data_IF_890016406540
#
_entry.id   IF_890016406540
#
_cell.length_a   1.000
_cell.length_b   1.000
_cell.length_c   1.000
_cell.angle_alpha   90.00
_cell.angle_beta   90.00
_cell.angle_gamma   90.00
#
_symmetry.space_group_name_H-M   'P 1'
#
loop_
_entity.id
_entity.type
_entity.pdbx_description
1 polymer ?
#
# COMPACT_ATOMS: atom_id res chain seq x y z
N UNK A 1 -80.98 -10.91 26.32
CA UNK A 1 -81.84 -10.57 25.30
C UNK A 1 -81.36 -12.09 23.92
N UNK A 2 -82.81 -12.24 24.04
CA UNK A 2 -82.40 -13.16 22.42
C UNK A 2 -83.26 -12.13 20.98
N UNK A 3 -83.43 -12.87 19.87
CA UNK A 3 -83.36 -14.11 19.09
C UNK A 3 -81.56 -14.21 18.96
N UNK A 4 -81.35 -14.81 17.56
CA UNK A 4 -82.09 -15.35 16.46
C UNK A 4 -80.52 -16.35 15.88
N UNK A 5 -80.74 -17.85 15.65
CA UNK A 5 -81.83 -18.82 15.09
C UNK A 5 -82.14 -18.71 13.17
N UNK A 6 -81.85 -19.10 12.54
CA UNK A 6 -81.27 -20.44 12.09
C UNK A 6 -80.29 -21.31 10.89
N UNK A 7 -80.26 -21.99 10.85
CA UNK A 7 -80.87 -23.59 10.35
C UNK A 7 -79.70 -24.39 9.87
N UNK A 8 -79.82 -26.14 9.59
CA UNK A 8 -79.14 -26.94 9.31
C UNK A 8 -80.48 -27.39 7.64
N UNK A 9 -79.90 -28.96 6.92
CA UNK A 9 -79.02 -29.86 7.32
C UNK A 9 -78.19 -30.15 5.62
N UNK A 10 -77.45 -31.00 5.73
CA UNK A 10 -76.97 -31.68 4.54
C UNK A 10 -78.26 -33.02 4.07
N UNK A 11 -77.50 -34.23 3.68
CA UNK A 11 -76.37 -34.59 3.31
C UNK A 11 -76.06 -35.54 2.05
N UNK A 12 -75.20 -36.35 2.51
CA UNK A 12 -74.57 -37.58 1.25
C UNK A 12 -74.47 -37.94 -0.24
N UNK A 13 -73.73 -38.73 -0.81
CA UNK A 13 -73.43 -39.71 -2.02
C UNK A 13 -72.46 -38.91 -3.21
N UNK A 14 -72.07 -39.24 -4.16
CA UNK A 14 -71.59 -41.02 -4.17
C UNK A 14 -70.15 -40.83 -5.84
N UNK A 15 -69.22 -42.08 -5.59
CA UNK A 15 -68.70 -42.13 -6.78
C UNK A 15 -69.08 -43.01 -7.70
N UNK A 16 -68.81 -43.76 -9.00
CA UNK A 16 -67.35 -43.89 -9.71
C UNK A 16 -67.38 -44.06 -11.32
N UNK A 17 -66.54 -44.31 -11.90
CA UNK A 17 -66.48 -44.95 -13.28
C UNK A 17 -65.87 -43.75 -14.30
N UNK A 18 -64.68 -44.50 -15.02
CA UNK A 18 -64.45 -44.97 -16.50
C UNK A 18 -63.33 -45.01 -17.25
N UNK A 19 -63.30 -46.10 -17.49
CA UNK A 19 -62.04 -47.29 -18.16
C UNK A 19 -61.57 -47.10 -19.10
N UNK A 20 -60.42 -47.71 -20.31
CA UNK A 20 -60.91 -47.73 -21.53
C UNK A 20 -59.84 -47.77 -22.74
N UNK A 21 -58.84 -47.69 -23.47
CA UNK A 21 -58.47 -49.04 -23.93
C UNK A 21 -57.63 -48.82 -25.01
N UNK A 22 -56.20 -49.74 -24.96
CA UNK A 22 -55.16 -50.44 -25.79
C UNK A 22 -55.73 -50.25 -27.52
N UNK A 23 -54.15 -49.99 -27.75
CA UNK A 23 -53.86 -50.06 -29.20
C UNK A 23 -52.56 -50.19 -29.47
N UNK A 24 -51.97 -51.04 -30.56
CA UNK A 24 -50.75 -51.87 -30.49
C UNK A 24 -49.74 -51.59 -31.76
N UNK A 25 -48.19 -51.57 -31.57
CA UNK A 25 -47.13 -51.21 -32.45
C UNK A 25 -47.37 -51.65 -33.98
N UNK A 26 -46.92 -50.94 -35.39
CA UNK A 26 -46.17 -51.25 -36.36
C UNK A 26 -45.03 -50.09 -36.41
N UNK A 27 -43.39 -51.22 -36.84
CA UNK A 27 -42.86 -50.23 -37.65
C UNK A 27 -42.99 -50.46 -38.96
N UNK A 28 -42.27 -49.20 -39.64
CA UNK A 28 -41.67 -49.15 -41.01
C UNK A 28 -40.39 -48.33 -41.21
N UNK A 29 -39.39 -48.76 -41.94
CA UNK A 29 -38.19 -48.86 -42.85
C UNK A 29 -38.09 -47.86 -43.65
N UNK A 30 -36.72 -47.17 -43.78
CA UNK A 30 -36.47 -46.41 -45.06
C UNK A 30 -34.80 -46.51 -45.03
N UNK A 31 -34.62 -46.88 -46.49
CA UNK A 31 -33.09 -46.94 -46.94
C UNK A 31 -32.78 -45.43 -47.39
N UNK A 32 -30.71 -45.78 -47.93
CA UNK A 32 -30.42 -44.52 -48.83
C UNK A 32 -30.94 -45.24 -50.24
N UNK A 33 -29.76 -44.44 -51.06
CA UNK A 33 -28.31 -43.92 -50.89
C UNK A 33 -28.09 -42.68 -51.81
N UNK A 34 -26.54 -42.85 -51.80
CA UNK A 34 -25.49 -41.94 -52.52
C UNK A 34 -25.77 -40.36 -53.59
N UNK A 35 -25.30 -39.45 -53.69
CA UNK A 35 -24.52 -38.85 -54.49
C UNK A 35 -24.67 -38.31 -55.97
N UNK A 36 -24.01 -37.44 -55.81
CA UNK A 36 -23.24 -36.94 -57.18
C UNK A 36 -23.96 -35.99 -58.67
N UNK A 37 -23.35 -34.69 -58.94
CA UNK A 37 -23.34 -34.14 -60.07
C UNK A 37 -22.40 -32.45 -59.42
N UNK A 38 -21.51 -32.63 -59.97
CA UNK A 38 -20.25 -32.57 -61.62
C UNK A 38 -20.99 -30.82 -62.22
N UNK A 39 -19.96 -30.29 -63.28
CA UNK A 39 -19.02 -30.49 -63.06
C UNK A 39 -18.57 -28.97 -63.55
N UNK A 40 -16.68 -28.33 -64.01
CA UNK A 40 -16.19 -27.10 -63.80
C UNK A 40 -15.63 -26.34 -64.41
N UNK A 41 -15.11 -25.35 -64.38
CA UNK A 41 -13.71 -24.58 -64.76
C UNK A 41 -14.11 -22.54 -65.39
N UNK A 42 -13.60 -22.25 -65.47
CA UNK A 42 -11.69 -22.53 -65.60
C UNK A 42 -10.58 -21.48 -65.25
N UNK A 43 -9.32 -21.62 -65.27
CA UNK A 43 -8.27 -20.68 -65.41
C UNK A 43 -7.43 -19.40 -64.43
N UNK A 44 -6.77 -20.20 -63.72
CA UNK A 44 -5.89 -19.72 -62.80
C UNK A 44 -5.32 -18.01 -62.83
N UNK A 45 -4.75 -17.66 -61.52
CA UNK A 45 -3.75 -16.49 -61.54
C UNK A 45 -3.28 -16.76 -60.13
N UNK A 46 -1.88 -16.75 -60.12
CA UNK A 46 -0.52 -16.25 -59.06
C UNK A 46 -0.92 -16.66 -57.42
N UNK A 47 0.16 -17.46 -56.80
CA UNK A 47 -0.02 -17.38 -55.61
C UNK A 47 0.49 -15.74 -54.66
N UNK A 48 0.59 -15.30 -53.66
CA UNK A 48 2.04 -14.75 -52.64
C UNK A 48 1.99 -15.60 -51.92
N UNK A 49 3.38 -15.85 -51.40
CA UNK A 49 3.82 -16.77 -50.01
C UNK A 49 3.60 -15.96 -49.08
N UNK A 50 2.54 -16.25 -48.53
CA UNK A 50 2.04 -15.08 -47.23
C UNK A 50 2.81 -16.37 -46.21
N UNK A 51 3.76 -15.94 -45.79
CA UNK A 51 4.80 -16.94 -44.48
C UNK A 51 3.70 -16.09 -43.38
N UNK A 52 2.76 -17.46 -42.89
CA UNK A 52 2.52 -17.21 -41.77
C UNK A 52 3.29 -17.09 -40.60
N UNK A 53 3.71 -15.77 -40.51
CA UNK A 53 4.82 -16.05 -38.94
C UNK A 53 3.83 -16.26 -37.95
N UNK A 54 3.47 -17.30 -37.51
CA UNK A 54 3.18 -16.92 -35.94
C UNK A 54 4.56 -16.11 -35.67
N UNK A 55 3.57 -14.88 -34.58
CA UNK A 55 4.19 -14.05 -33.49
C UNK A 55 4.26 -14.91 -32.49
N UNK A 56 5.41 -15.58 -32.24
CA UNK A 56 5.78 -16.18 -31.01
C UNK A 56 5.81 -15.23 -29.92
N UNK A 57 4.73 -14.49 -29.12
CA UNK A 57 4.40 -13.56 -28.39
C UNK A 57 5.18 -14.62 -27.06
N UNK A 58 6.67 -14.13 -27.14
CA UNK A 58 7.24 -14.35 -26.01
C UNK A 58 6.80 -13.60 -24.91
N UNK A 59 5.93 -13.96 -24.09
CA UNK A 59 5.47 -13.57 -22.93
C UNK A 59 6.76 -14.17 -21.90
N UNK A 60 7.52 -13.31 -21.62
CA UNK A 60 8.60 -12.74 -20.58
C UNK A 60 8.02 -12.81 -19.76
N UNK A 61 7.61 -14.19 -18.90
CA UNK A 61 7.08 -15.04 -17.67
C UNK A 61 8.24 -14.26 -16.24
N UNK A 62 7.73 -13.30 -16.05
CA UNK A 62 9.13 -12.58 -15.16
C UNK A 62 8.56 -13.29 -14.03
N UNK A 63 9.23 -14.27 -13.30
CA UNK A 63 9.38 -14.39 -12.27
C UNK A 63 9.60 -13.20 -11.02
N UNK A 64 8.63 -13.01 -10.16
CA UNK A 64 9.11 -11.80 -9.76
C UNK A 64 10.14 -12.26 -8.51
N UNK A 65 11.15 -11.64 -8.75
CA UNK A 65 12.92 -11.97 -8.12
C UNK A 65 12.87 -11.26 -6.96
N UNK A 66 12.92 -12.58 -5.80
CA UNK A 66 13.18 -12.34 -4.49
C UNK A 66 14.21 -11.66 -4.01
N UNK A 67 15.37 -11.57 -4.76
CA UNK A 67 16.46 -10.96 -4.21
C UNK A 67 16.73 -9.13 -4.75
N UNK A 68 15.46 -8.85 -5.85
CA UNK A 68 14.98 -7.38 -5.70
C UNK A 68 14.59 -6.90 -4.21
N UNK A 69 13.70 -7.54 -3.52
CA UNK A 69 13.19 -7.07 -1.91
C UNK A 69 14.25 -7.35 -1.11
N UNK A 70 14.81 -8.24 -1.45
CA UNK A 70 16.35 -8.14 -0.61
C UNK A 70 16.83 -6.87 -0.48
N UNK A 71 17.27 -6.61 -1.71
CA UNK A 71 18.33 -5.44 -1.91
C UNK A 71 17.47 -4.02 -1.51
N UNK A 72 16.14 -4.37 -1.78
CA UNK A 72 15.40 -3.01 -0.84
C UNK A 72 15.39 -2.59 0.32
N UNK A 73 15.30 -4.05 0.95
CA UNK A 73 15.59 -4.26 2.56
C UNK A 73 16.54 -3.56 2.86
N UNK A 74 17.75 -4.27 2.74
CA UNK A 74 19.32 -3.92 3.02
C UNK A 74 19.21 -2.32 2.51
N UNK A 75 19.19 -2.01 1.38
CA UNK A 75 19.29 -0.35 1.33
C UNK A 75 18.56 0.46 2.40
N UNK A 76 17.13 0.10 2.98
CA UNK A 76 16.13 0.83 3.58
C UNK A 76 17.24 0.30 5.05
N UNK A 77 17.79 -0.63 5.35
CA UNK A 77 18.77 -0.64 6.88
C UNK A 77 19.84 0.10 6.69
N UNK A 78 20.49 -0.25 5.19
CA UNK A 78 22.01 0.69 5.24
C UNK A 78 21.73 2.31 5.88
N UNK A 79 20.89 3.11 5.12
CA UNK A 79 20.02 4.33 5.12
C UNK A 79 19.65 4.47 6.29
N UNK A 80 19.01 3.68 7.20
CA UNK A 80 18.60 3.80 8.51
C UNK A 80 19.64 3.90 9.58
N UNK A 81 20.78 2.92 9.28
CA UNK A 81 21.79 3.15 9.84
C UNK A 81 22.96 4.21 9.95
N UNK A 82 22.47 4.81 8.66
CA UNK A 82 23.37 6.25 8.33
C UNK A 82 22.68 6.96 9.30
N UNK A 83 21.11 6.81 9.01
CA UNK A 83 20.47 8.49 9.65
C UNK A 83 20.89 7.49 11.46
N UNK A 84 20.83 6.89 12.02
CA UNK A 84 21.48 6.68 13.13
C UNK A 84 22.50 7.22 13.43
N UNK A 85 23.14 6.88 13.04
CA UNK A 85 25.23 7.11 13.06
C UNK A 85 25.00 9.42 12.82
N UNK A 86 24.57 9.50 11.95
CA UNK A 86 24.56 10.98 12.16
C UNK A 86 23.95 11.81 12.93
N UNK A 87 22.24 11.37 12.75
CA UNK A 87 21.63 12.33 13.25
C UNK A 87 21.54 11.84 14.81
N UNK A 88 21.68 10.91 15.22
CA UNK A 88 21.28 10.39 16.95
C UNK A 88 22.95 10.16 17.33
N UNK A 89 23.92 10.29 16.59
CA UNK A 89 25.49 9.92 17.28
C UNK A 89 26.34 10.62 17.12
N UNK A 90 26.37 11.85 16.18
CA UNK A 90 27.20 13.20 15.82
C UNK A 90 26.23 14.46 16.65
N UNK A 91 27.41 15.38 17.00
CA UNK A 91 26.36 16.72 17.89
C UNK A 91 25.97 17.21 16.83
N UNK A 92 26.81 17.49 15.37
CA UNK A 92 26.11 18.05 14.61
C UNK A 92 25.29 17.81 14.14
N UNK A 93 24.91 16.47 13.52
CA UNK A 93 23.38 15.96 13.44
C UNK A 93 22.44 16.08 14.50
N UNK A 94 22.61 15.90 15.71
CA UNK A 94 21.76 16.02 16.67
C UNK A 94 21.19 17.56 16.56
N UNK A 95 22.68 18.45 16.46
CA UNK A 95 21.79 20.09 16.49
C UNK A 95 21.05 20.13 15.15
N UNK A 96 21.35 19.94 13.96
CA UNK A 96 20.65 20.08 12.86
C UNK A 96 19.28 19.31 13.14
N UNK A 97 19.02 17.92 13.48
CA UNK A 97 17.50 17.37 13.92
C UNK A 97 17.11 18.20 15.20
N UNK A 98 17.56 18.89 15.77
CA UNK A 98 17.39 19.31 17.21
C UNK A 98 16.33 20.77 16.40
N UNK A 99 17.44 21.82 15.75
CA UNK A 99 16.73 23.47 14.94
C UNK A 99 15.81 23.17 14.29
N UNK A 100 15.58 21.60 13.68
CA UNK A 100 14.49 21.85 12.84
C UNK A 100 13.41 21.20 13.92
N UNK A 101 13.31 20.85 14.50
CA UNK A 101 12.58 20.39 15.72
C UNK A 101 11.74 22.09 16.24
N UNK A 102 12.58 22.88 16.74
CA UNK A 102 12.74 23.73 17.27
C UNK A 102 12.00 25.14 16.26
N UNK A 103 12.25 24.91 14.77
CA UNK A 103 11.79 25.65 14.20
C UNK A 103 10.57 25.23 13.93
N UNK A 104 9.86 23.84 14.28
CA UNK A 104 8.41 23.43 14.17
C UNK A 104 7.46 25.05 15.15
N UNK A 105 7.97 25.57 15.88
CA UNK A 105 7.30 26.39 16.58
C UNK A 105 7.07 27.87 15.59
N UNK A 106 7.25 28.21 14.53
CA UNK A 106 7.15 28.68 13.21
C UNK A 106 5.86 28.06 12.77
N UNK A 107 5.73 27.17 12.68
CA UNK A 107 4.51 26.40 11.67
C UNK A 107 3.23 26.55 13.10
N UNK A 108 3.60 25.83 14.16
CA UNK A 108 2.42 26.46 15.61
C UNK A 108 2.05 27.62 15.66
N UNK A 109 2.76 28.49 15.49
CA UNK A 109 2.51 30.46 15.32
C UNK A 109 1.93 30.58 14.34
N UNK A 110 1.88 30.02 13.06
CA UNK A 110 0.92 30.07 11.85
C UNK A 110 -0.50 29.60 11.60
N UNK A 111 -0.39 28.63 12.18
CA UNK A 111 -2.00 27.76 12.09
C UNK A 111 -2.93 28.22 12.89
N UNK A 112 -3.90 28.27 12.92
CA UNK A 112 -5.01 28.75 13.54
C UNK A 112 -5.24 27.47 14.99
N UNK A 113 -5.84 28.18 16.13
CA UNK A 113 -6.17 27.30 17.26
C UNK A 113 -6.82 26.37 16.84
N UNK A 114 -7.92 26.19 15.91
CA UNK A 114 -8.40 25.14 15.28
C UNK A 114 -7.87 24.07 14.83
N UNK A 115 -7.11 24.52 13.65
CA UNK A 115 -5.70 23.65 12.61
C UNK A 115 -5.19 22.83 13.89
N UNK A 116 -4.28 23.87 15.30
CA UNK A 116 -3.91 23.14 15.91
C UNK A 116 -4.14 21.78 16.72
N UNK A 117 -5.48 22.39 17.13
CA UNK A 117 -6.46 21.18 17.76
C UNK A 117 -6.55 19.72 16.59
N UNK A 118 -6.57 20.11 15.49
CA UNK A 118 -6.74 18.83 14.51
C UNK A 118 -5.25 18.26 14.62
N UNK A 119 -4.66 19.13 14.85
CA UNK A 119 -2.91 18.48 14.36
C UNK A 119 -2.51 17.77 15.34
N UNK A 120 -2.77 18.44 16.89
CA UNK A 120 -2.71 17.59 18.37
C UNK A 120 -2.90 16.11 18.68
N UNK A 121 -4.01 15.83 17.71
CA UNK A 121 -5.39 14.81 17.76
C UNK A 121 -4.58 13.76 16.81
N UNK A 122 -3.85 14.16 15.30
CA UNK A 122 -3.64 13.42 13.93
C UNK A 122 -3.09 12.52 14.26
N UNK A 123 -1.75 12.17 14.87
CA UNK A 123 -0.93 11.27 15.43
C UNK A 123 -1.57 10.46 15.76
N UNK A 124 -2.35 10.66 17.01
CA UNK A 124 -3.28 9.19 17.28
C UNK A 124 -4.33 9.04 16.94
N UNK A 125 -5.12 9.58 16.73
CA UNK A 125 -6.02 9.70 15.48
C UNK A 125 -5.98 8.77 14.39
N UNK A 126 -4.52 8.89 13.82
CA UNK A 126 -4.16 8.06 12.60
C UNK A 126 -3.32 6.26 12.61
N UNK A 127 -2.97 6.80 14.22
CA UNK A 127 -2.56 5.41 14.63
C UNK A 127 -3.88 4.68 14.97
N UNK A 128 -4.73 4.77 15.48
CA UNK A 128 -6.33 4.06 15.63
C UNK A 128 -6.98 3.64 14.77
N UNK A 129 -6.92 4.81 13.93
CA UNK A 129 -8.00 4.19 12.60
C UNK A 129 -7.05 3.55 11.32
N UNK A 130 -5.75 3.76 11.66
CA UNK A 130 -5.28 2.99 10.62
C UNK A 130 -4.74 1.65 11.07
N UNK A 131 -4.87 1.36 12.51
CA UNK A 131 -4.86 -0.21 12.82
C UNK A 131 -6.39 -0.75 12.72
N UNK A 132 -7.63 0.31 12.90
CA UNK A 132 -9.07 -0.58 13.05
C UNK A 132 -9.59 -0.58 11.21
N UNK A 133 -8.89 0.54 10.60
CA UNK A 133 -8.61 0.03 8.92
C UNK A 133 -8.15 -1.76 8.53
N UNK A 134 -7.03 -1.87 9.36
CA UNK A 134 -6.13 -2.99 8.81
C UNK A 134 -7.09 -4.32 9.48
N UNK A 135 -7.95 -3.85 10.64
CA UNK A 135 -8.53 -4.97 11.78
C UNK A 135 -9.58 -5.29 10.51
N UNK A 136 -10.67 -4.15 9.84
CA UNK A 136 -11.79 -4.39 9.13
C UNK A 136 -11.49 -4.93 8.22
N UNK A 137 -10.58 -4.30 7.13
CA UNK A 137 -10.30 -4.76 5.91
C UNK A 137 -9.36 -6.54 5.77
N UNK A 138 -8.82 -7.01 7.01
CA UNK A 138 -8.54 -8.45 7.41
C UNK A 138 -9.52 -9.06 7.08
N UNK A 139 -10.30 -8.77 7.79
CA UNK A 139 -11.88 -9.69 7.61
C UNK A 139 -12.87 -10.02 6.65
N UNK A 140 -12.71 -8.77 5.88
CA UNK A 140 -13.65 -8.69 4.33
C UNK A 140 -12.83 -9.64 3.19
N UNK A 141 -11.28 -9.51 3.15
CA UNK A 141 -10.74 -10.37 2.03
C UNK A 141 -10.48 -11.61 1.91
N UNK A 142 -11.05 -12.35 2.87
CA UNK A 142 -11.36 -13.87 2.99
C UNK A 142 -9.65 -14.57 2.77
N UNK A 143 -8.60 -13.82 1.85
CA UNK A 143 -7.22 -14.64 1.52
C UNK A 143 -6.42 -14.58 2.22
N UNK A 144 -6.84 -15.49 3.34
CA UNK A 144 -5.66 -15.60 4.43
C UNK A 144 -4.13 -15.53 4.54
N UNK A 145 -3.93 -16.36 3.09
CA UNK A 145 -2.31 -16.25 3.32
C UNK A 145 -1.87 -14.70 2.95
N UNK A 146 -2.59 -13.55 2.40
CA UNK A 146 -2.03 -12.42 1.71
C UNK A 146 -2.52 -11.13 3.16
N UNK A 147 -3.57 -11.86 4.16
CA UNK A 147 -3.86 -11.05 5.00
C UNK A 147 -2.59 -11.07 6.25
N UNK A 148 -2.53 -12.75 6.39
CA UNK A 148 -1.38 -13.37 7.75
C UNK A 148 0.01 -12.53 7.09
N UNK A 149 -0.01 -12.33 5.98
CA UNK A 149 1.47 -11.54 5.66
C UNK A 149 1.22 -10.03 5.84
N UNK A 150 0.51 -9.10 5.38
CA UNK A 150 -0.04 -8.10 5.56
C UNK A 150 -0.04 -7.89 7.24
N UNK A 151 -0.97 -7.82 8.26
CA UNK A 151 -0.86 -7.83 9.88
C UNK A 151 0.32 -8.47 10.54
N UNK A 152 0.99 -9.54 9.57
CA UNK A 152 2.80 -10.30 10.10
C UNK A 152 3.26 -8.81 10.11
N UNK A 153 3.63 -8.56 8.89
CA UNK A 153 4.64 -7.21 8.69
C UNK A 153 4.03 -6.14 8.93
N UNK A 154 2.95 -5.25 9.40
CA UNK A 154 2.68 -4.44 9.65
C UNK A 154 2.93 -4.14 11.44
N UNK A 155 2.75 -5.50 12.16
CA UNK A 155 2.83 -5.42 13.23
C UNK A 155 4.10 -5.33 13.72
N UNK A 156 5.03 -6.48 12.84
CA UNK A 156 6.10 -6.48 13.19
C UNK A 156 6.91 -5.09 12.80
N UNK A 157 6.67 -3.97 12.18
CA UNK A 157 6.92 -3.09 12.13
C UNK A 157 7.11 -1.86 13.25
N UNK A 158 5.91 -2.26 13.93
CA UNK A 158 5.79 -1.58 15.07
C UNK A 158 6.65 -2.16 16.38
N UNK A 159 6.65 -3.30 15.97
CA UNK A 159 7.11 -3.90 17.04
C UNK A 159 8.74 -4.12 17.14
N UNK A 160 9.39 -3.78 16.67
CA UNK A 160 10.68 -3.28 15.68
C UNK A 160 10.60 -2.15 16.04
N UNK A 161 10.27 -1.33 15.92
CA UNK A 161 9.78 0.68 16.33
C UNK A 161 10.13 0.59 17.63
N UNK A 162 9.07 -0.23 18.51
CA UNK A 162 9.24 0.18 19.82
C UNK A 162 10.78 -0.60 20.53
N UNK A 163 10.76 -1.97 19.75
CA UNK A 163 12.25 -2.72 20.66
C UNK A 163 13.33 -2.03 20.01
N UNK A 164 13.49 -1.11 18.88
CA UNK A 164 14.48 -0.22 18.66
C UNK A 164 14.44 1.03 19.34
N UNK A 165 13.14 1.65 20.09
CA UNK A 165 13.58 2.95 20.58
C UNK A 165 13.65 2.61 22.17
N UNK A 166 13.12 1.90 22.71
CA UNK A 166 13.30 1.62 23.95
C UNK A 166 14.25 0.38 24.40
N UNK A 167 14.75 -0.67 23.55
CA UNK A 167 15.70 -1.48 23.89
C UNK A 167 17.14 -1.78 23.32
N UNK A 168 17.45 -1.28 22.03
CA UNK A 168 18.31 -1.49 21.43
C UNK A 168 19.09 0.01 20.87
N UNK A 169 18.35 1.18 20.68
CA UNK A 169 19.14 2.36 20.37
C UNK A 169 19.35 3.15 21.72
N UNK A 170 19.86 4.26 21.47
CA UNK A 170 20.33 4.88 22.75
C UNK A 170 20.62 6.72 22.03
N UNK A 171 20.19 7.41 21.91
CA UNK A 171 20.37 9.00 21.65
C UNK A 171 21.04 9.12 23.06
N UNK A 172 22.42 9.61 23.04
CA UNK A 172 23.39 10.04 24.09
C UNK A 172 23.06 11.48 24.26
N UNK A 173 23.12 12.19 25.12
CA UNK A 173 23.34 13.24 25.64
C UNK A 173 24.86 13.69 24.83
N UNK A 174 24.59 14.98 24.04
CA UNK A 174 25.81 15.19 23.58
C UNK A 174 26.02 16.48 23.82
N UNK A 175 25.66 17.67 24.60
CA UNK A 175 25.58 18.89 25.03
C UNK A 175 24.56 19.75 23.73
N UNK A 176 24.06 19.19 23.54
CA UNK A 176 22.64 19.83 22.26
C UNK A 176 21.90 20.67 23.20
N UNK A 177 21.55 21.94 23.37
CA UNK A 177 20.39 22.88 24.05
C UNK A 177 19.13 22.00 22.92
N UNK A 178 17.76 21.55 23.96
CA UNK A 178 16.57 21.47 23.84
C UNK A 178 16.46 19.70 24.11
N UNK A 179 17.91 19.01 24.26
CA UNK A 179 18.22 18.06 24.44
C UNK A 179 16.95 17.19 25.62
N UNK A 180 16.06 16.24 24.89
CA UNK A 180 14.87 15.03 25.56
C UNK A 180 14.91 13.82 25.57
N UNK A 181 15.84 13.55 25.40
CA UNK A 181 16.44 11.82 25.59
C UNK A 181 16.14 11.16 24.29
N UNK A 182 15.77 9.92 24.10
CA UNK A 182 15.57 9.28 22.76
C UNK A 182 14.02 9.06 21.91
N UNK A 183 13.91 9.96 21.42
CA UNK A 183 12.67 9.98 20.75
C UNK A 183 12.38 9.03 19.26
N UNK A 184 13.94 8.00 18.69
CA UNK A 184 14.32 7.65 17.89
C UNK A 184 13.78 6.10 17.78
N UNK A 185 13.33 5.54 16.60
CA UNK A 185 12.30 6.09 15.77
C UNK A 185 10.72 6.35 16.48
N UNK A 186 10.18 7.18 15.64
CA UNK A 186 9.03 7.49 15.61
C UNK A 186 7.91 6.65 15.39
N UNK A 187 7.10 6.73 16.67
CA UNK A 187 6.05 5.59 16.70
C UNK A 187 4.70 5.89 15.97
N UNK A 188 4.33 6.72 16.48
CA UNK A 188 3.04 7.18 15.80
C UNK A 188 3.11 7.13 13.84
N UNK A 189 4.11 7.67 13.30
CA UNK A 189 4.68 7.72 11.88
C UNK A 189 4.95 6.16 11.37
N UNK A 190 5.51 5.37 12.90
CA UNK A 190 5.49 3.78 12.15
C UNK A 190 4.03 2.78 11.84
N UNK A 191 2.70 3.77 13.18
CA UNK A 191 1.52 2.90 12.86
C UNK A 191 1.05 3.72 12.02
N UNK A 192 0.81 4.16 11.03
CA UNK A 192 0.33 5.28 9.66
C UNK A 192 0.88 4.71 9.18
N UNK A 193 2.27 4.35 8.78
CA UNK A 193 2.63 4.04 7.99
C UNK A 193 2.78 2.45 7.45
N UNK A 194 2.31 1.89 8.30
CA UNK A 194 2.39 0.56 9.03
C UNK A 194 0.95 -0.24 7.86
N UNK A 195 0.27 0.90 8.44
CA UNK A 195 -1.13 0.42 8.11
C UNK A 195 -1.42 1.06 6.82
N UNK A 196 -1.16 2.45 6.04
CA UNK A 196 -0.59 2.07 4.79
C UNK A 196 -0.54 1.35 3.51
N UNK A 197 0.64 0.68 4.81
CA UNK A 197 1.60 -0.72 3.47
C UNK A 197 0.44 -1.57 3.80
N UNK A 198 -0.10 -2.11 5.03
CA UNK A 198 -1.02 -3.33 4.96
C UNK A 198 -2.13 -3.31 3.85
N UNK A 199 -3.06 -1.82 3.89
CA UNK A 199 -3.75 -1.46 2.98
C UNK A 199 -3.22 -1.48 1.40
N UNK A 200 -2.15 -1.01 1.31
CA UNK A 200 -1.53 -1.42 -0.18
C UNK A 200 -1.18 -3.08 -0.51
N UNK A 201 -0.91 -3.99 0.69
CA UNK A 201 -0.80 -5.17 0.23
C UNK A 201 -1.97 -6.32 0.11
N UNK A 202 -3.05 -5.71 1.16
CA UNK A 202 -4.22 -6.18 0.86
C UNK A 202 -5.18 -6.13 -0.41
N UNK A 203 -4.86 -4.79 -0.83
CA UNK A 203 -5.49 -3.94 -2.06
C UNK A 203 -5.80 -4.62 -3.44
N UNK A 204 -6.62 -4.93 -4.11
CA UNK A 204 -6.90 -5.85 -5.24
C UNK A 204 -5.69 -4.84 -6.44
N UNK A 205 -5.54 -4.99 -7.22
CA UNK A 205 -4.65 -4.75 -8.40
C UNK A 205 -5.31 -3.70 -9.56
N UNK A 206 -6.41 -3.46 -9.20
CA UNK A 206 -7.27 -2.30 -9.93
C UNK A 206 -7.44 -1.02 -8.78
N UNK A 207 -6.79 -1.93 -7.38
CA UNK A 207 -6.97 -0.47 -6.44
C UNK A 207 -5.29 -0.38 -5.90
N UNK A 208 -4.56 -0.93 -6.24
CA UNK A 208 -3.35 -1.22 -5.48
C UNK A 208 -2.64 0.62 -5.66
N UNK A 209 -2.81 1.03 -6.76
CA UNK A 209 -2.25 2.04 -7.37
C UNK A 209 -2.59 3.23 -6.32
N UNK A 210 -4.07 3.40 -6.36
CA UNK A 210 -5.01 4.83 -5.87
C UNK A 210 -4.70 4.35 -4.37
N UNK A 211 -4.55 3.52 -3.34
CA UNK A 211 -4.14 2.77 -2.24
C UNK A 211 -2.74 3.22 -1.95
N UNK A 212 -1.80 2.50 -2.91
CA UNK A 212 -0.70 3.71 -2.75
C UNK A 212 -0.01 5.13 -2.38
N UNK A 213 -0.68 5.56 -3.32
CA UNK A 213 -1.08 6.97 -3.40
C UNK A 213 -1.53 7.74 -2.07
N UNK A 214 -2.90 7.42 -1.97
CA UNK A 214 -3.48 7.93 -1.09
C UNK A 214 -2.56 7.40 0.89
N UNK A 215 -2.07 6.05 0.83
CA UNK A 215 -1.31 5.70 2.14
C UNK A 215 -0.07 6.53 2.33
N UNK A 216 0.84 6.69 0.85
CA UNK A 216 1.50 7.13 1.00
C UNK A 216 1.42 9.05 1.72
N UNK A 217 0.43 9.67 1.12
CA UNK A 217 -0.46 10.81 1.49
C UNK A 217 -0.69 10.66 3.07
N UNK A 218 -0.87 9.81 3.69
CA UNK A 218 -1.12 9.20 4.75
C UNK A 218 -0.37 9.53 5.55
N UNK A 219 0.54 8.33 5.53
CA UNK A 219 1.74 8.17 6.19
C UNK A 219 2.85 9.53 6.33
N UNK A 220 2.60 10.20 5.52
CA UNK A 220 3.56 11.49 5.16
C UNK A 220 2.98 12.53 6.06
N UNK A 221 1.75 13.22 5.69
CA UNK A 221 0.66 13.85 7.34
C UNK A 221 1.04 13.38 8.12
N UNK A 222 0.87 12.13 8.35
CA UNK A 222 1.11 11.79 10.10
C UNK A 222 2.42 12.15 10.71
N UNK A 223 3.47 11.96 9.62
CA UNK A 223 5.12 12.03 9.99
C UNK A 223 5.28 13.38 10.03
N UNK A 224 4.73 14.58 9.34
CA UNK A 224 4.70 15.80 9.38
C UNK A 224 4.21 16.55 10.42
N UNK A 225 2.85 16.10 10.73
CA UNK A 225 2.17 16.50 12.12
C UNK A 225 2.87 16.30 13.32
N UNK A 226 3.80 15.22 13.37
CA UNK A 226 4.38 14.41 14.14
C UNK A 226 5.91 15.59 14.56
N UNK A 227 6.39 16.14 13.89
CA UNK A 227 7.36 16.77 13.57
C UNK A 227 6.82 19.05 14.05
N UNK A 228 5.73 19.15 13.20
CA UNK A 228 4.75 20.26 13.19
C UNK A 228 4.37 20.76 14.74
N UNK A 229 3.84 19.49 15.57
CA UNK A 229 2.88 19.22 16.91
C UNK A 229 4.16 19.06 18.29
N UNK A 230 6.09 19.32 17.63
CA UNK A 230 6.93 18.94 18.25
C UNK A 230 7.01 18.01 19.12
N UNK A 231 6.87 16.25 18.45
CA UNK A 231 6.98 15.13 19.24
C UNK A 231 8.17 14.54 18.66
N UNK A 232 8.29 14.51 17.62
CA UNK A 232 9.95 13.70 16.81
C UNK A 232 10.08 14.87 16.24
N UNK A 233 11.38 14.63 16.01
CA UNK A 233 12.87 15.15 15.08
C UNK A 233 12.12 14.69 13.29
N UNK A 234 13.10 15.49 12.63
CA UNK A 234 12.97 14.84 11.11
C UNK A 234 13.39 13.71 10.97
N UNK A 235 14.56 13.12 11.79
CA UNK A 235 15.29 12.07 11.76
C UNK A 235 14.72 10.72 12.44
N UNK A 236 13.93 10.67 13.10
CA UNK A 236 12.62 9.64 13.63
C UNK A 236 11.50 9.32 12.55
N UNK A 237 11.24 10.34 12.17
CA UNK A 237 10.00 10.70 11.32
C UNK A 237 10.54 9.48 9.82
N UNK A 238 11.54 10.30 9.53
CA UNK A 238 12.10 8.92 8.37
C UNK A 238 13.09 7.60 8.60
N UNK A 239 13.22 7.53 9.93
CA UNK A 239 13.66 6.16 10.50
C UNK A 239 12.07 5.36 10.23
N UNK A 240 11.26 5.93 11.08
CA UNK A 240 10.13 4.97 11.03
C UNK A 240 9.44 4.68 10.21
N UNK A 241 9.61 5.77 8.58
CA UNK A 241 9.14 5.41 7.16
C UNK A 241 10.13 4.00 6.70
N UNK A 242 11.17 4.16 7.60
CA UNK A 242 12.71 3.04 6.46
C UNK A 242 12.19 1.49 7.31
N UNK A 243 11.55 2.10 7.95
CA UNK A 243 11.42 0.64 9.32
C UNK A 243 10.27 -0.39 8.43
N UNK A 244 9.20 0.37 8.20
CA UNK A 244 7.92 0.18 6.96
C UNK A 244 8.18 -0.16 5.60
N UNK A 245 9.08 0.28 5.11
CA UNK A 245 9.90 0.01 3.95
C UNK A 245 10.71 -1.09 4.13
N UNK A 246 11.49 -1.34 4.89
CA UNK A 246 11.76 -2.99 5.13
C UNK A 246 10.92 -3.63 5.33
N UNK A 247 10.29 -4.04 6.07
CA UNK A 247 9.14 -4.66 6.42
C UNK A 247 8.41 -5.12 5.35
N UNK A 248 7.90 -4.15 4.68
CA UNK A 248 7.01 -3.79 2.87
C UNK A 248 7.71 -5.12 2.12
N UNK A 249 8.87 -4.89 2.25
CA UNK A 249 10.38 -5.15 0.93
C UNK A 249 10.23 -7.10 1.78
N UNK A 250 10.11 -7.62 2.89
CA UNK A 250 9.83 -8.47 3.79
C UNK A 250 8.99 -9.38 2.99
N UNK A 251 7.49 -8.64 3.29
CA UNK A 251 6.16 -9.24 2.41
C UNK A 251 6.35 -9.44 1.23
N UNK A 252 6.59 -8.46 0.74
CA UNK A 252 6.62 -8.65 -0.73
C UNK A 252 7.71 -9.81 -1.05
N UNK A 253 8.92 -10.18 -0.51
CA UNK A 253 9.80 -11.11 -0.73
C UNK A 253 8.96 -12.77 -0.37
N UNK A 254 8.46 -12.63 1.22
CA UNK A 254 7.09 -14.04 1.34
C UNK A 254 6.09 -14.06 0.21
N UNK A 255 5.45 -12.84 -0.37
CA UNK A 255 4.30 -13.19 -1.32
C UNK A 255 5.28 -13.68 -3.01
N UNK A 256 6.19 -13.13 -2.99
CA UNK A 256 7.03 -13.35 -4.33
C UNK A 256 7.62 -14.72 -4.59
N UNK A 257 7.86 -15.64 -3.31
CA UNK A 257 8.37 -17.32 -3.64
C UNK A 257 6.91 -17.97 -3.54
N UNK A 258 5.79 -17.37 -3.45
CA UNK A 258 4.82 -18.28 -2.90
C UNK A 258 3.58 -18.09 -4.34
N UNK A 259 4.10 -17.40 -5.04
CA UNK A 259 3.56 -17.14 -6.41
C UNK A 259 3.83 -17.76 -7.45
N UNK A 260 2.99 -18.19 -8.71
CA UNK A 260 3.84 -18.96 -10.11
C UNK A 260 4.26 -17.85 -10.70
N UNK A 261 4.52 -17.67 -12.09
CA UNK A 261 4.96 -16.59 -12.76
C UNK A 261 3.52 -15.69 -13.77
N UNK A 262 2.95 -14.65 -13.27
CA UNK A 262 1.89 -14.25 -13.96
C UNK A 262 2.49 -13.15 -15.05
N UNK A 263 1.55 -13.04 -16.05
CA UNK A 263 2.01 -11.86 -16.73
C UNK A 263 1.88 -10.85 -16.15
N UNK A 264 2.98 -9.32 -16.28
CA UNK A 264 3.05 -8.52 -16.14
C UNK A 264 1.23 -7.75 -16.60
N UNK A 265 0.30 -6.54 -15.74
CA UNK A 265 -0.16 -5.78 -16.56
C UNK A 265 0.37 -4.84 -17.91
N UNK A 266 -0.47 -4.30 -18.49
CA UNK A 266 0.20 -3.22 -19.57
C UNK A 266 0.68 -2.29 -18.56
N UNK A 267 1.38 -1.34 -19.16
CA UNK A 267 2.46 -0.30 -18.35
C UNK A 267 1.71 0.96 -18.63
N UNK A 268 0.77 1.44 -17.63
CA UNK A 268 1.16 2.85 -17.92
C UNK A 268 2.18 3.52 -17.36
N UNK A 269 2.73 4.22 -18.37
CA UNK A 269 3.84 4.77 -17.51
C UNK A 269 4.50 5.70 -16.58
N UNK A 270 5.68 4.27 -15.47
CA UNK A 270 5.33 5.36 -13.90
C UNK A 270 6.89 5.95 -14.06
N UNK A 271 7.14 7.00 -15.40
CA UNK A 271 8.26 7.54 -15.33
C UNK A 271 8.34 8.89 -14.60
N UNK A 272 6.67 9.64 -14.81
CA UNK A 272 7.00 11.04 -14.81
C UNK A 272 6.89 11.04 -12.88
N UNK A 273 6.77 10.73 -12.22
CA UNK A 273 6.54 10.73 -10.72
C UNK A 273 7.97 10.85 -10.02
N UNK A 274 9.06 10.56 -10.26
CA UNK A 274 10.40 10.96 -9.98
C UNK A 274 10.36 12.47 -9.72
N UNK A 275 10.53 13.14 -10.37
CA UNK A 275 9.81 14.45 -10.42
C UNK A 275 9.39 15.49 -9.62
N UNK A 276 8.42 14.32 -9.07
CA UNK A 276 7.89 15.42 -7.62
C UNK A 276 8.85 15.03 -6.80
N UNK A 277 9.48 14.05 -6.03
CA UNK A 277 10.49 13.84 -5.25
C UNK A 277 11.64 14.49 -5.12
N UNK A 278 12.52 15.08 -6.33
CA UNK A 278 13.55 15.23 -6.66
C UNK A 278 13.76 16.80 -6.04
N UNK A 279 12.54 17.66 -6.84
CA UNK A 279 12.70 19.36 -5.92
C UNK A 279 12.48 19.61 -4.19
N UNK A 280 11.84 18.10 -3.72
CA UNK A 280 11.71 18.04 -2.12
C UNK A 280 13.28 17.61 -1.81
N UNK A 281 13.74 16.79 -2.48
CA UNK A 281 15.34 16.35 -1.92
C UNK A 281 16.25 17.03 -2.19
N UNK A 282 16.35 18.16 -3.04
CA UNK A 282 17.36 19.19 -3.69
C UNK A 282 16.97 20.37 -2.69
N UNK A 283 15.79 20.84 -2.35
CA UNK A 283 15.48 21.72 -1.15
C UNK A 283 15.93 21.07 0.30
N UNK A 284 15.48 19.57 0.68
CA UNK A 284 15.95 19.26 1.49
C UNK A 284 17.28 18.72 1.68
N UNK A 285 17.99 19.10 0.59
CA UNK A 285 19.75 18.72 1.03
C UNK A 285 20.23 19.94 1.38
N UNK A 286 19.67 21.30 0.06
CA UNK A 286 20.32 22.36 0.70
C UNK A 286 19.95 23.24 1.98
N UNK A 287 18.88 22.71 2.34
CA UNK A 287 18.57 23.18 3.78
C UNK A 287 19.42 22.35 4.52
N UNK A 288 19.28 21.55 4.69
CA UNK A 288 21.02 20.70 5.93
C UNK A 288 22.51 21.05 5.36
N UNK A 289 22.91 21.15 3.96
CA UNK A 289 24.07 21.78 4.15
C UNK A 289 24.04 23.23 4.71
N UNK A 290 22.87 24.22 4.58
CA UNK A 290 22.95 25.44 5.03
C UNK A 290 23.02 25.32 6.73
N UNK A 291 22.21 24.56 7.24
CA UNK A 291 21.99 24.06 8.63
C UNK A 291 23.39 24.11 9.00
N UNK A 292 24.11 22.80 8.46
CA UNK A 292 25.50 22.48 8.63
C UNK A 292 26.54 23.35 8.90
N UNK A 293 26.45 24.44 8.03
CA UNK A 293 27.72 25.45 8.07
C UNK A 293 27.13 27.09 8.61
N UNK A 294 26.03 27.29 8.31
CA UNK A 294 24.92 27.98 9.54
C UNK A 294 24.50 27.89 10.76
N UNK A 295 24.70 27.23 11.68
CA UNK A 295 24.15 26.30 12.60
C UNK A 295 24.22 27.65 13.73
N UNK A 296 23.90 28.62 13.68
CA UNK A 296 23.12 29.69 14.27
C UNK A 296 22.10 29.61 14.62
N UNK A 297 21.43 29.34 15.97
CA UNK A 297 20.35 29.16 16.47
C UNK A 297 19.10 29.93 16.73
N UNK A 298 19.64 31.67 16.03
CA UNK A 298 18.82 32.36 15.10
C UNK A 298 17.09 31.54 14.37
N UNK A 299 16.43 32.72 14.72
CA UNK A 299 15.26 32.78 14.09
C UNK A 299 15.52 31.91 12.52
N UNK A 300 16.10 32.52 11.70
CA UNK A 300 16.09 32.17 10.19
C UNK A 300 16.75 30.54 10.28
N UNK A 301 17.86 30.48 10.99
CA UNK A 301 18.57 28.99 11.27
C UNK A 301 17.56 27.76 11.40
N UNK A 302 16.72 27.89 12.63
CA UNK A 302 15.48 27.45 12.75
C UNK A 302 14.41 27.40 11.66
N UNK A 303 13.89 28.19 11.18
CA UNK A 303 13.02 28.29 9.88
C UNK A 303 13.82 27.53 9.06
N UNK A 304 15.18 27.65 8.75
CA UNK A 304 15.51 26.94 7.46
C UNK A 304 15.69 25.37 7.60
N UNK A 305 15.97 25.14 8.79
CA UNK A 305 16.19 23.59 9.47
C UNK A 305 14.97 22.80 9.39
N UNK A 306 13.15 23.54 9.72
CA UNK A 306 12.46 23.04 9.90
C UNK A 306 12.00 22.88 8.60
N UNK A 307 12.10 24.24 7.56
CA UNK A 307 11.82 23.42 6.10
C UNK A 307 12.12 22.13 5.35
N UNK A 308 13.67 22.33 5.49
CA UNK A 308 14.62 21.25 5.69
C UNK A 308 14.02 19.62 5.68
N UNK A 309 13.52 19.46 7.11
CA UNK A 309 12.89 18.64 7.61
C UNK A 309 11.55 18.02 7.23
N UNK A 310 10.67 19.47 7.13
CA UNK A 310 9.21 18.52 6.40
C UNK A 310 9.85 18.65 4.92
N UNK A 311 10.65 18.63 4.32
CA UNK A 311 11.28 18.53 2.56
C UNK A 311 11.90 17.16 2.46
N UNK A 312 12.45 16.56 3.84
CA UNK A 312 12.93 15.71 3.58
C UNK A 312 11.97 14.13 4.40
N UNK A 313 11.03 14.91 5.10
CA UNK A 313 10.11 13.82 5.33
C UNK A 313 9.29 13.51 3.94
N UNK A 314 8.85 14.85 3.37
CA UNK A 314 8.22 14.70 2.28
C UNK A 314 8.80 13.44 1.25
N UNK A 315 10.27 14.17 0.66
CA UNK A 315 11.20 13.72 -0.37
C UNK A 315 11.15 11.60 0.20
N UNK A 316 11.20 11.57 1.33
CA UNK A 316 11.53 10.13 1.45
C UNK A 316 10.23 9.34 1.40
N UNK A 317 8.98 9.71 1.89
CA UNK A 317 7.83 9.26 1.85
C UNK A 317 7.20 8.67 -0.07
N UNK A 318 8.01 10.29 -0.46
CA UNK A 318 7.44 9.84 -2.13
C UNK A 318 8.71 8.77 -3.00
N UNK A 319 9.88 8.97 -2.47
CA UNK A 319 10.88 7.99 -2.84
C UNK A 319 10.34 6.33 -2.27
N UNK A 320 10.50 6.45 -0.99
CA UNK A 320 10.10 4.89 -0.67
C UNK A 320 8.67 4.45 -1.66
N UNK A 321 7.55 5.41 -1.62
CA UNK A 321 6.57 4.78 -2.17
C UNK A 321 6.81 4.69 -4.00
N UNK A 322 7.18 5.53 -4.73
CA UNK A 322 8.01 5.52 -5.98
C UNK A 322 8.54 4.00 -6.07
N UNK A 323 9.16 3.80 -5.21
CA UNK A 323 10.16 2.79 -5.11
C UNK A 323 9.44 1.40 -5.24
N UNK A 324 8.88 1.44 -4.30
CA UNK A 324 7.66 0.38 -3.24
C UNK A 324 6.76 -0.30 -5.17
N UNK A 325 6.14 0.99 -5.61
CA UNK A 325 5.18 0.67 -6.41
C UNK A 325 5.96 -0.05 -7.81
N UNK A 326 7.50 0.15 -8.31
CA UNK A 326 8.18 -0.50 -8.87
C UNK A 326 8.36 -1.61 -8.33
N UNK A 327 8.68 -1.97 -7.06
CA UNK A 327 8.88 -3.25 -6.51
C UNK A 327 8.02 -4.32 -6.61
N UNK A 328 6.96 -3.76 -6.44
CA UNK A 328 5.41 -5.00 -6.42
C UNK A 328 4.60 -4.96 -7.53
N UNK A 329 4.78 -3.93 -8.51
CA UNK A 329 4.30 -3.79 -9.86
C UNK A 329 4.26 -5.41 -10.53
N UNK A 330 4.86 -6.11 -10.45
CA UNK A 330 4.91 -8.14 -10.81
C UNK A 330 4.17 -8.32 -9.74
N UNK A 331 3.64 -8.11 -8.64
CA UNK A 331 2.44 -8.83 -7.81
C UNK A 331 1.01 -8.69 -7.93
N UNK A 332 0.14 -9.32 -8.24
CA UNK A 332 -0.98 -9.10 -8.28
C UNK A 332 -1.66 -8.51 -7.04
#
# INVERSE_FOLDING_TARGET
MLPVTRRNPGPLRSQPIGVGSVGHRTQVRLEGPRRLSQLPGPFAARGSGGTGLAVRRWTVLSRSNPYRFLGGALLATAVFAALYLFFVRTHAGQAADQLAYDGADFGRRSVTPFTQGILDWLPMASAVVGLLLTIVIALIRRHLKTFVVAVGVAGAAIATTQLLKYGILTRPDLGVEGYAGNSFPSGHTTVAAASALALFLVASPRTRSKVGVWGTVFAVLAGLSTLADQWHRPSDVIAALLVVAFWGCVGGAVLSVNRGAVDPPPHDSPSRQWWIAIPFAIVSGLALVVTLLDASAGASGALIAYIGGLTAIAASGFLIAVTATRLFAPLP
#
